data_IF_532846973618
#
_entry.id   IF_532846973618
#
_cell.length_a   1.000
_cell.length_b   1.000
_cell.length_c   1.000
_cell.angle_alpha   90.00
_cell.angle_beta   90.00
_cell.angle_gamma   90.00
#
_symmetry.space_group_name_H-M   'P 1'
#
loop_
_entity.id
_entity.type
_entity.pdbx_description
1 polymer ?
#
# COMPACT_ATOMS: atom_id res chain seq x y z
N UNK A 1 25.87 13.42 -7.22
CA UNK A 1 24.85 11.75 -7.69
C UNK A 1 25.43 11.37 -9.33
N UNK A 2 25.56 10.28 -9.18
CA UNK A 2 26.20 9.82 -10.47
C UNK A 2 24.86 9.44 -11.06
N UNK A 3 25.04 9.14 -12.69
CA UNK A 3 23.70 9.74 -13.29
C UNK A 3 23.14 8.24 -13.36
N UNK A 4 23.66 6.99 -12.88
CA UNK A 4 23.08 5.60 -12.62
C UNK A 4 22.43 5.65 -11.72
N UNK A 5 22.62 5.96 -10.61
CA UNK A 5 22.12 6.32 -9.12
C UNK A 5 20.77 6.59 -9.40
N UNK A 6 20.69 7.89 -9.93
CA UNK A 6 19.20 8.59 -10.21
C UNK A 6 18.31 7.73 -11.32
N UNK A 7 19.04 7.36 -12.04
CA UNK A 7 18.20 6.13 -13.35
C UNK A 7 17.50 4.82 -12.42
N UNK A 8 18.28 4.52 -11.57
CA UNK A 8 17.76 3.01 -11.09
C UNK A 8 17.48 3.56 -9.82
N UNK A 9 17.24 4.65 -9.04
CA UNK A 9 15.92 5.53 -8.20
C UNK A 9 14.49 5.43 -8.74
N UNK A 10 14.50 5.79 -9.98
CA UNK A 10 13.27 6.60 -10.81
C UNK A 10 12.56 4.95 -11.05
N UNK A 11 13.55 4.33 -11.84
CA UNK A 11 12.55 3.04 -11.98
C UNK A 11 12.80 1.91 -11.02
N UNK A 12 13.02 2.61 -9.63
CA UNK A 12 12.59 1.87 -8.72
C UNK A 12 11.39 2.55 -8.20
N UNK A 13 11.03 3.70 -8.25
CA UNK A 13 9.74 4.70 -7.64
C UNK A 13 8.44 4.04 -8.71
N UNK A 14 9.07 3.72 -10.17
CA UNK A 14 8.07 3.71 -11.23
C UNK A 14 7.36 2.06 -11.06
N UNK A 15 8.69 0.99 -10.53
CA UNK A 15 7.88 -0.37 -10.32
C UNK A 15 7.17 -0.09 -9.31
N UNK A 16 7.38 0.39 -7.69
CA UNK A 16 6.58 0.84 -6.86
C UNK A 16 5.12 0.85 -7.20
N UNK A 17 5.46 2.10 -7.96
CA UNK A 17 4.30 2.68 -8.15
C UNK A 17 3.41 1.93 -8.79
N UNK A 18 3.50 0.84 -10.10
CA UNK A 18 2.85 -0.23 -10.50
C UNK A 18 2.42 -1.20 -9.67
N UNK A 19 3.49 -1.76 -9.16
CA UNK A 19 3.18 -2.69 -7.69
C UNK A 19 2.11 -2.09 -7.18
N UNK A 20 1.94 -1.09 -6.45
CA UNK A 20 1.01 -0.46 -5.68
C UNK A 20 -0.48 -0.35 -6.20
N UNK A 21 -0.31 -0.06 -8.22
CA UNK A 21 -1.78 0.20 -8.76
C UNK A 21 -2.21 -0.80 -8.70
N UNK A 22 -1.59 -2.14 -9.03
CA UNK A 22 -1.96 -3.73 -9.38
C UNK A 22 -2.73 -3.88 -8.30
N UNK A 23 -2.24 -4.37 -6.60
CA UNK A 23 -2.17 -4.11 -5.44
C UNK A 23 -3.66 -3.50 -5.55
N UNK A 24 -3.85 -2.65 -5.68
CA UNK A 24 -5.11 -1.07 -4.73
C UNK A 24 -6.21 -1.61 -5.96
N UNK A 25 -5.80 -1.93 -7.57
CA UNK A 25 -6.55 -2.30 -8.15
C UNK A 25 -7.48 -3.59 -7.89
N UNK A 26 -6.60 -4.95 -7.57
CA UNK A 26 -6.59 -5.95 -7.04
C UNK A 26 -8.03 -6.54 -6.06
N UNK A 27 -7.41 -5.05 -5.14
CA UNK A 27 -7.93 -5.34 -3.83
C UNK A 27 -9.61 -4.54 -4.08
N UNK A 28 -9.64 -3.14 -4.71
CA UNK A 28 -10.80 -2.82 -5.11
C UNK A 28 -11.79 -4.08 -5.94
N UNK A 29 -11.32 -4.95 -7.05
CA UNK A 29 -12.13 -5.28 -7.47
C UNK A 29 -12.70 -6.74 -6.46
N UNK A 30 -11.55 -7.72 -5.05
CA UNK A 30 -11.73 -8.29 -4.86
C UNK A 30 -13.54 -7.64 -3.51
N UNK A 31 -12.97 -6.33 -3.60
CA UNK A 31 -13.73 -6.16 -2.01
C UNK A 31 -15.19 -5.85 -3.10
N UNK A 32 -15.68 -4.99 -4.35
CA UNK A 32 -16.63 -4.84 -5.04
C UNK A 32 -17.24 -6.34 -5.22
N UNK A 33 -16.87 -7.34 -5.53
CA UNK A 33 -17.33 -8.73 -5.71
C UNK A 33 -17.78 -9.58 -4.23
N UNK A 34 -16.81 -8.80 -2.85
CA UNK A 34 -17.43 -9.36 -1.65
C UNK A 34 -18.70 -8.90 -1.83
N UNK A 35 -19.03 -7.50 -1.61
CA UNK A 35 -19.80 -6.72 -1.15
C UNK A 35 -20.79 -6.25 -2.21
N UNK A 36 -21.36 -7.13 -3.29
CA UNK A 36 -21.75 -6.52 -4.24
C UNK A 36 -23.33 -6.63 -4.26
N UNK A 37 -23.92 -7.46 -2.94
CA UNK A 37 -25.31 -7.18 -2.56
C UNK A 37 -25.45 -6.29 -1.57
N UNK A 38 -24.50 -5.87 -1.31
CA UNK A 38 -24.59 -4.46 -0.36
C UNK A 38 -24.27 -3.45 -1.16
N UNK A 39 -23.82 -2.64 -2.23
CA UNK A 39 -23.53 -2.07 -3.22
C UNK A 39 -24.78 -1.66 -3.43
N UNK A 40 -25.35 -2.86 -4.26
CA UNK A 40 -26.62 -3.20 -5.25
C UNK A 40 -27.51 -2.56 -4.00
N UNK A 41 -27.75 -2.63 -2.99
CA UNK A 41 -28.88 -2.33 -1.68
C UNK A 41 -28.37 -0.84 -1.54
N UNK A 42 -27.34 -0.58 -1.78
CA UNK A 42 -26.92 1.17 -1.55
C UNK A 42 -27.27 1.52 -2.66
N UNK A 43 -26.98 1.49 -4.05
CA UNK A 43 -27.32 2.13 -5.09
C UNK A 43 -28.75 2.58 -5.15
N UNK A 44 -30.06 2.01 -4.77
CA UNK A 44 -31.54 1.87 -5.11
C UNK A 44 -31.55 2.99 -3.30
N UNK A 45 -30.90 3.32 -2.33
CA UNK A 45 -31.46 4.59 -1.98
C UNK A 45 -30.50 5.83 -1.89
N UNK A 46 -29.85 5.44 -2.10
CA UNK A 46 -28.86 7.08 -2.29
C UNK A 46 -28.76 7.43 -3.76
N UNK A 47 -28.92 9.16 -4.44
CA UNK A 47 -28.44 9.14 -5.73
C UNK A 47 -27.25 9.91 -5.72
N UNK A 48 -26.35 8.79 -5.99
CA UNK A 48 -24.75 8.70 -5.82
C UNK A 48 -24.03 7.89 -5.57
N UNK A 49 -23.81 6.88 -6.23
CA UNK A 49 -22.85 5.85 -5.70
C UNK A 49 -21.56 6.09 -5.58
N UNK A 50 -20.90 6.85 -6.76
CA UNK A 50 -19.51 7.36 -6.62
C UNK A 50 -19.47 8.36 -5.38
N UNK A 51 -20.29 8.85 -4.75
CA UNK A 51 -19.46 10.01 -3.56
C UNK A 51 -19.25 9.35 -2.63
N UNK A 52 -20.32 8.05 -2.27
CA UNK A 52 -19.87 7.09 -0.77
C UNK A 52 -18.90 6.11 -1.20
N UNK A 53 -18.50 5.45 -2.43
CA UNK A 53 -17.21 4.80 -2.54
C UNK A 53 -16.14 5.19 -2.61
N UNK A 54 -15.93 6.73 -3.13
CA UNK A 54 -14.76 7.30 -2.84
C UNK A 54 -14.37 7.73 -1.42
N UNK A 55 -15.10 8.12 -0.39
CA UNK A 55 -15.22 8.21 1.34
C UNK A 55 -14.87 7.36 1.64
N UNK A 56 -15.96 5.89 1.45
CA UNK A 56 -14.95 5.39 2.37
C UNK A 56 -13.86 4.47 1.85
N UNK A 57 -14.00 4.05 0.45
CA UNK A 57 -12.43 2.94 -0.14
C UNK A 57 -11.75 3.93 0.30
N UNK A 58 -11.53 5.13 0.26
CA UNK A 58 -9.94 5.35 0.23
C UNK A 58 -9.10 5.39 1.40
N UNK A 59 -9.69 5.93 2.86
CA UNK A 59 -9.35 5.26 3.88
C UNK A 59 -9.20 4.02 4.30
N UNK A 60 -9.99 2.70 3.20
CA UNK A 60 -9.81 1.27 3.90
C UNK A 60 -8.54 0.95 3.08
N UNK A 61 -8.82 1.33 1.48
CA UNK A 61 -7.02 1.17 1.32
C UNK A 61 -5.91 1.59 1.66
N UNK A 62 -5.82 2.56 2.40
CA UNK A 62 -4.95 3.04 3.04
C UNK A 62 -4.13 2.50 4.15
N UNK A 63 -5.71 1.49 5.33
CA UNK A 63 -5.14 0.93 6.06
C UNK A 63 -4.72 -0.67 5.31
N UNK A 64 -5.53 -1.25 4.52
CA UNK A 64 -5.01 -2.43 4.00
C UNK A 64 -3.26 -2.15 2.97
N UNK A 65 -2.89 -1.26 2.40
CA UNK A 65 -1.20 -0.65 2.49
C UNK A 65 -0.68 -0.75 3.27
N UNK A 66 -1.06 -0.22 4.73
CA UNK A 66 -0.57 -0.29 5.59
C UNK A 66 0.47 -1.76 5.80
N UNK A 67 -0.58 -2.93 5.92
CA UNK A 67 -0.47 -4.00 6.02
C UNK A 67 0.29 -4.52 4.91
N UNK A 68 0.40 -4.37 4.19
CA UNK A 68 1.04 -5.26 2.64
C UNK A 68 2.28 -4.40 2.09
N UNK A 69 2.97 -3.00 2.81
CA UNK A 69 3.67 -2.41 2.33
C UNK A 69 5.11 -2.90 2.25
N UNK A 70 5.15 -3.75 3.36
CA UNK A 70 6.60 -4.12 3.43
C UNK A 70 6.51 -5.19 2.54
N UNK A 71 5.95 -6.16 1.83
CA UNK A 71 6.10 -7.17 0.98
C UNK A 71 5.74 -6.57 -0.72
N UNK A 72 5.30 -5.07 -0.18
CA UNK A 72 5.13 -5.04 -1.86
C UNK A 72 6.54 -4.06 -2.18
N UNK A 73 7.20 -3.83 -1.12
CA UNK A 73 8.73 -2.86 -1.15
C UNK A 73 9.95 -3.61 -1.92
N UNK A 74 9.35 -4.98 -1.65
CA UNK A 74 10.40 -6.08 -2.06
C UNK A 74 9.74 -6.32 -2.77
N UNK A 75 8.70 -6.64 -3.42
CA UNK A 75 8.31 -7.02 -4.61
C UNK A 75 8.75 -6.07 -5.74
N UNK A 76 8.50 -4.68 -5.63
CA UNK A 76 9.12 -3.45 -6.25
C UNK A 76 10.60 -3.29 -6.45
N UNK A 77 11.43 -4.02 -5.43
CA UNK A 77 12.87 -3.72 -5.55
C UNK A 77 13.41 -5.41 -6.44
N UNK A 78 12.83 -6.32 -6.65
CA UNK A 78 12.67 -7.20 -7.37
C UNK A 78 12.11 -6.90 -8.78
N UNK A 79 11.40 -6.49 -9.14
CA UNK A 79 10.36 -6.01 -10.02
C UNK A 79 11.38 -5.46 -10.85
N UNK A 80 12.38 -4.33 -10.07
CA UNK A 80 13.39 -3.35 -10.46
C UNK A 80 14.55 -4.20 -11.35
N UNK A 81 15.00 -4.81 -10.14
CA UNK A 81 16.25 -5.63 -10.93
C UNK A 81 15.45 -6.46 -11.67
N UNK A 82 14.38 -7.29 -12.05
CA UNK A 82 14.00 -8.16 -13.36
C UNK A 82 14.27 -7.40 -14.51
N UNK A 83 13.68 -5.89 -14.82
CA UNK A 83 14.05 -5.16 -15.15
C UNK A 83 14.88 -5.04 -15.78
N UNK A 84 15.58 -4.26 -14.76
CA UNK A 84 17.05 -4.45 -15.47
C UNK A 84 17.89 -5.40 -16.10
N UNK A 85 17.65 -6.51 -15.79
CA UNK A 85 18.00 -7.71 -16.35
C UNK A 85 17.80 -7.96 -17.80
N UNK A 86 16.01 -7.37 -17.88
CA UNK A 86 15.32 -8.03 -19.54
C UNK A 86 15.92 -6.85 -20.47
N UNK A 87 16.09 -5.71 -19.89
CA UNK A 87 16.58 -4.80 -20.83
C UNK A 87 18.24 -4.80 -20.89
N UNK A 88 19.09 -5.83 -20.75
CA UNK A 88 19.93 -5.86 -20.57
C UNK A 88 20.93 -4.99 -19.88
N UNK A 89 20.33 -3.80 -19.24
CA UNK A 89 20.93 -2.94 -18.81
C UNK A 89 22.34 -3.40 -17.48
N UNK A 90 21.90 -4.50 -16.71
CA UNK A 90 22.69 -4.89 -15.70
C UNK A 90 24.18 -6.05 -16.43
N UNK A 91 23.69 -5.83 -17.47
CA UNK A 91 25.28 -6.60 -18.35
C UNK A 91 25.71 -5.34 -18.99
N UNK A 92 25.31 -4.98 -19.69
CA UNK A 92 25.87 -3.12 -20.25
C UNK A 92 26.17 -2.85 -19.41
N UNK A 93 26.00 -2.91 -17.62
CA UNK A 93 27.09 -1.93 -16.95
C UNK A 93 27.89 -2.82 -16.01
N UNK A 94 27.97 -4.26 -16.10
CA UNK A 94 29.00 -5.28 -15.95
C UNK A 94 29.91 -5.35 -17.12
N UNK A 95 29.73 -5.19 -18.14
CA UNK A 95 30.72 -5.18 -19.25
C UNK A 95 31.50 -3.76 -19.63
N UNK A 96 30.81 -3.03 -18.90
CA UNK A 96 31.66 -1.61 -18.27
C UNK A 96 32.31 -1.50 -17.53
N UNK A 97 32.80 -2.93 -16.67
CA UNK A 97 33.62 -2.78 -15.44
C UNK A 97 32.77 -2.00 -13.67
N UNK A 98 31.89 -1.67 -13.69
CA UNK A 98 30.95 -1.36 -13.07
C UNK A 98 30.42 -3.18 -12.27
N UNK A 99 31.17 -3.16 -10.86
CA UNK A 99 30.80 -4.23 -9.91
C UNK A 99 29.29 -4.36 -9.31
N UNK A 100 28.67 -5.51 -9.79
CA UNK A 100 26.95 -5.66 -9.55
C UNK A 100 26.50 -4.85 -7.92
N UNK A 101 27.41 -5.05 -7.21
CA UNK A 101 27.51 -4.52 -6.08
C UNK A 101 26.94 -3.07 -5.76
N UNK A 102 27.66 -2.18 -6.52
CA UNK A 102 26.92 -0.37 -6.53
C UNK A 102 25.97 -0.24 -7.48
N UNK A 103 25.87 -1.95 -8.30
CA UNK A 103 23.87 -0.89 -9.04
C UNK A 103 22.98 -1.56 -8.12
N UNK A 104 23.25 -2.26 -7.26
CA UNK A 104 22.33 -2.65 -6.27
C UNK A 104 22.51 -1.82 -5.04
N UNK A 105 23.35 -1.36 -4.86
CA UNK A 105 23.48 -0.02 -3.60
C UNK A 105 22.31 1.00 -3.31
N UNK A 106 22.19 1.89 -4.83
CA UNK A 106 21.07 2.64 -4.71
C UNK A 106 19.78 1.87 -4.60
N UNK A 107 19.47 0.77 -5.21
CA UNK A 107 18.14 0.33 -4.87
C UNK A 107 17.41 -0.09 -3.30
N UNK A 108 18.99 -0.51 -2.27
CA UNK A 108 19.03 -0.88 -1.35
C UNK A 108 19.04 0.57 -0.60
N UNK A 109 18.99 1.30 -0.58
CA UNK A 109 18.95 2.56 0.05
C UNK A 109 17.76 3.41 -0.48
N UNK A 110 17.13 2.94 -1.40
CA UNK A 110 16.04 3.87 -2.10
C UNK A 110 14.86 2.90 -1.06
N UNK A 111 15.15 1.51 -0.92
CA UNK A 111 14.12 0.53 -0.54
C UNK A 111 13.74 0.72 1.19
N UNK A 112 14.77 1.47 1.91
CA UNK A 112 15.15 1.69 2.83
C UNK A 112 14.49 2.88 3.27
N UNK A 113 14.43 4.24 2.26
CA UNK A 113 13.96 5.10 2.37
C UNK A 113 12.80 5.40 2.59
N UNK A 114 12.23 4.23 1.18
CA UNK A 114 11.06 3.91 1.86
C UNK A 114 10.15 3.47 2.77
N UNK A 115 11.06 2.22 3.50
CA UNK A 115 10.35 1.80 4.43
C UNK A 115 10.19 2.74 5.49
N UNK A 116 11.28 3.62 5.51
CA UNK A 116 11.00 4.72 6.80
C UNK A 116 10.37 5.57 6.55
N UNK A 117 9.87 6.28 5.13
CA UNK A 117 8.68 6.71 5.11
C UNK A 117 7.66 6.26 4.58
N UNK A 118 7.60 4.67 4.53
CA UNK A 118 5.44 4.22 5.03
C UNK A 118 5.87 4.23 7.01
N UNK A 119 7.11 3.82 7.20
CA UNK A 119 7.06 3.80 9.00
C UNK A 119 6.49 5.32 9.61
N UNK A 120 7.17 6.41 8.98
CA UNK A 120 6.76 7.35 9.52
C UNK A 120 5.19 7.60 9.25
N UNK A 121 4.86 7.69 8.09
CA UNK A 121 3.38 7.72 7.11
C UNK A 121 2.71 6.86 8.34
N UNK A 122 2.77 5.81 9.02
CA UNK A 122 1.83 5.02 9.84
C UNK A 122 2.16 5.29 11.53
N UNK A 123 3.28 5.75 11.63
CA UNK A 123 3.47 6.18 13.00
C UNK A 123 2.56 7.97 12.93
N UNK A 124 1.87 9.05 11.72
CA UNK A 124 1.69 10.02 11.97
C UNK A 124 0.33 9.67 11.71
N UNK A 125 -0.09 8.91 11.12
CA UNK A 125 -1.50 8.36 10.15
C UNK A 125 -1.88 7.44 12.02
N UNK A 126 -1.58 6.26 12.34
CA UNK A 126 -2.38 6.18 13.33
C UNK A 126 -2.47 7.05 14.56
N UNK A 127 -2.13 8.09 14.88
CA UNK A 127 -2.37 9.04 16.14
C UNK A 127 -3.74 9.48 15.61
N UNK A 128 -3.65 10.12 14.15
CA UNK A 128 -5.12 11.04 13.77
C UNK A 128 -6.16 9.38 13.64
N UNK A 129 -5.99 8.66 13.28
CA UNK A 129 -6.89 7.01 13.17
C UNK A 129 -7.69 6.81 14.55
N UNK A 130 -6.88 6.99 15.88
CA UNK A 130 -6.66 6.62 17.00
C UNK A 130 -8.37 6.75 17.33
N UNK A 131 -8.96 7.60 16.90
CA UNK A 131 -10.31 8.22 17.17
C UNK A 131 -11.42 6.83 16.07
N UNK A 132 -10.80 7.49 15.24
CA UNK A 132 -11.76 6.23 14.04
C UNK A 132 -11.79 4.78 14.40
N UNK A 133 -10.38 4.62 14.63
CA UNK A 133 -9.97 2.83 14.81
C UNK A 133 -10.60 2.15 16.36
N UNK A 134 -10.91 3.26 17.41
CA UNK A 134 -11.84 3.09 18.67
C UNK A 134 -13.28 2.76 18.55
N UNK A 135 -13.94 3.07 17.52
CA UNK A 135 -14.68 2.79 17.05
C UNK A 135 -14.63 1.68 15.65
N UNK A 136 -14.32 0.62 16.16
CA UNK A 136 -14.72 -0.65 15.81
C UNK A 136 -15.67 -0.81 15.55
N UNK A 137 -15.85 -1.46 13.97
CA UNK A 137 -17.01 -2.38 13.21
C UNK A 137 -18.00 -2.79 13.82
N UNK A 138 -18.27 -3.10 15.23
CA UNK A 138 -19.09 -3.48 16.21
C UNK A 138 -19.91 -2.16 16.42
N UNK A 139 -19.67 -0.92 16.55
CA UNK A 139 -20.73 0.13 16.80
C UNK A 139 -21.37 0.51 15.33
N UNK A 140 -21.08 0.25 14.56
CA UNK A 140 -22.72 0.51 12.85
C UNK A 140 -23.02 -0.28 13.80
N UNK A 141 -23.21 -1.22 14.14
CA UNK A 141 -24.80 -2.38 14.42
C UNK A 141 -26.17 -2.11 15.06
N UNK A 142 -25.50 -0.88 15.82
CA UNK A 142 -26.59 -0.42 16.89
C UNK A 142 -27.44 -1.44 17.98
N UNK A 143 -26.73 -2.75 18.02
CA UNK A 143 -27.50 -3.97 18.66
C UNK A 143 -26.21 -4.48 19.71
N UNK A 144 -25.61 -4.28 20.18
CA UNK A 144 -26.09 -4.59 21.72
C UNK A 144 -24.99 -4.67 22.96
N UNK A 145 -25.38 -3.08 23.39
CA UNK A 145 -24.90 -2.43 24.98
C UNK A 145 -24.47 -3.67 25.71
N UNK A 146 -22.78 -3.69 25.64
CA UNK A 146 -21.98 -5.00 26.54
C UNK A 146 -22.50 -4.13 27.67
N UNK A 147 -23.41 -4.38 28.47
CA UNK A 147 -23.75 -4.06 29.78
C UNK A 147 -22.51 -4.84 30.86
N UNK A 148 -21.86 -3.69 31.15
CA UNK A 148 -20.33 -4.24 31.94
C UNK A 148 -21.32 -4.44 33.21
N UNK A 149 -20.92 -5.78 33.60
CA UNK A 149 -21.42 -6.32 34.51
C UNK A 149 -20.54 -6.00 35.82
N UNK A 150 -20.57 -5.33 36.89
CA UNK A 150 -19.44 -5.04 37.83
C UNK A 150 -19.47 -6.40 38.66
N UNK A 151 -18.56 -7.33 38.54
CA UNK A 151 -18.00 -8.23 39.07
C UNK A 151 -17.05 -7.69 40.57
N UNK A 152 -17.75 -7.23 41.74
CA UNK A 152 -17.68 -7.61 42.80
C UNK A 152 -17.35 -8.62 43.01
N UNK A 153 -15.97 -8.66 44.11
CA UNK A 153 -15.40 -9.29 44.45
C UNK A 153 -15.97 -10.91 45.70
#
# INVERSE_FOLDING_TARGET
MKIIDRYVVKQFLQSLAICLLCLVGLYVVFDVFSNIDEIVRVAEKHDGVLGILVRHYVPHSLVFYDRLSGMLILVAAMFTTVLMQRHNEMTALLAAGVSRSRVVKPVIVAAIAVVLATALSRELVIPNFREDLARSTKDLTGEKGTELQPRYD
#
